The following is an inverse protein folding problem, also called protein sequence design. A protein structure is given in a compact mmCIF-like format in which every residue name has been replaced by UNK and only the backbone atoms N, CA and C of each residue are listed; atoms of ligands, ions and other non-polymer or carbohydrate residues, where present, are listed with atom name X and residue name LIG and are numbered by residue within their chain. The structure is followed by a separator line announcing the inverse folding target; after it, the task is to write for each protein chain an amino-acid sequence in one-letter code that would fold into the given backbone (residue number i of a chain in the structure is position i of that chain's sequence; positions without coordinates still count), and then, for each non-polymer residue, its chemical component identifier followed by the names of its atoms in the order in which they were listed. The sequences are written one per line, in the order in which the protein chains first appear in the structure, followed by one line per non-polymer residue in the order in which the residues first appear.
data_IF_119780872598
#
_entry.id   IF_119780872598
#
_cell.length_a   1.000
_cell.length_b   1.000
_cell.length_c   1.000
_cell.angle_alpha   90.00
_cell.angle_beta   90.00
_cell.angle_gamma   90.00
#
_symmetry.space_group_name_H-M   'P 1'
#
loop_
_entity.id
_entity.type
_entity.pdbx_description
1 polymer ?
#
# COMPACT_ATOMS: atom_id res chain seq x y z
N UNK A 1 -5.96 3.12 -13.79
CA UNK A 1 -5.12 1.77 -13.14
C UNK A 1 -5.05 1.97 -11.79
N UNK A 2 -5.52 0.58 -11.32
CA UNK A 2 -5.83 0.67 -9.11
C UNK A 2 -4.80 -1.09 -9.37
N UNK A 3 -4.42 -0.71 -8.04
CA UNK A 3 -3.71 -1.47 -6.93
C UNK A 3 -5.28 -2.55 -6.41
N UNK A 4 -5.25 -3.58 -6.11
CA UNK A 4 -5.95 -4.47 -4.98
C UNK A 4 -4.87 -4.30 -4.02
N UNK A 5 -5.79 -5.23 -2.93
CA UNK A 5 -5.30 -5.55 -1.66
C UNK A 5 -4.19 -6.97 -1.72
N UNK A 6 -4.41 -7.38 -2.71
CA UNK A 6 -3.43 -8.82 -3.37
C UNK A 6 -2.04 -7.75 -4.28
N UNK A 7 -2.42 -6.78 -4.60
CA UNK A 7 -1.29 -6.40 -5.35
C UNK A 7 -0.20 -5.51 -4.30
N UNK A 8 -1.24 -4.77 -3.33
CA UNK A 8 -0.45 -4.29 -2.72
C UNK A 8 0.36 -5.39 -1.63
N UNK A 9 -0.28 -5.82 -1.08
CA UNK A 9 0.41 -7.20 -0.43
C UNK A 9 1.50 -8.03 -1.57
N UNK A 10 1.86 -8.11 -2.34
CA UNK A 10 2.90 -8.14 -3.19
C UNK A 10 4.21 -7.05 -3.08
N UNK A 11 3.95 -5.89 -3.38
CA UNK A 11 4.49 -4.65 -3.46
C UNK A 11 4.92 -4.90 -1.50
N UNK A 12 4.40 -4.70 -0.93
CA UNK A 12 4.65 -4.98 0.60
C UNK A 12 6.20 -6.37 0.94
N UNK A 13 5.79 -6.73 -0.23
CA UNK A 13 6.50 -8.31 0.26
C UNK A 13 7.55 -8.19 -0.38
N UNK A 14 8.25 -7.52 -1.48
CA UNK A 14 8.52 -7.27 -2.11
C UNK A 14 9.84 -5.59 -1.22
N UNK A 15 9.30 -5.28 -0.67
CA UNK A 15 9.38 -4.20 -0.14
C UNK A 15 10.12 -5.28 1.20
N UNK A 16 9.98 -6.07 1.42
CA UNK A 16 10.99 -7.04 2.86
C UNK A 16 10.31 -6.72 4.15
N UNK A 17 8.80 -6.61 3.82
CA UNK A 17 7.80 -6.31 5.27
C UNK A 17 7.81 -7.95 5.64
N UNK A 18 8.15 -8.07 7.07
CA UNK A 18 7.99 -9.05 7.63
C UNK A 18 6.09 -9.59 8.09
N UNK A 19 5.01 -8.78 7.92
CA UNK A 19 4.06 -9.44 7.89
C UNK A 19 3.00 -8.60 6.25
N UNK A 20 3.61 -8.55 5.19
CA UNK A 20 2.92 -8.19 3.87
C UNK A 20 1.58 -7.95 4.03
N UNK A 21 0.82 -9.32 4.26
CA UNK A 21 -0.71 -8.19 5.09
C UNK A 21 -1.16 -7.78 5.40
N UNK A 22 -0.98 -7.61 6.69
CA UNK A 22 -0.99 -6.65 7.69
C UNK A 22 -0.34 -5.25 7.24
N UNK A 23 0.63 -4.76 6.06
CA UNK A 23 0.94 -3.92 5.68
C UNK A 23 -0.42 -3.73 4.76
N UNK A 24 -0.17 -4.27 3.85
CA UNK A 24 -1.65 -4.06 2.51
C UNK A 24 -3.04 -3.43 3.52
N UNK A 25 -3.54 -4.14 4.23
CA UNK A 25 -4.73 -4.26 5.04
C UNK A 25 -4.28 -2.81 5.66
N UNK A 26 -3.44 -2.08 6.35
CA UNK A 26 -2.60 -0.72 7.04
C UNK A 26 -2.99 0.09 6.06
N UNK A 27 -2.39 -0.31 4.69
CA UNK A 27 -1.93 0.60 3.53
C UNK A 27 -3.47 1.25 3.04
N UNK A 28 -3.84 0.08 3.14
CA UNK A 28 -5.32 0.37 2.40
C UNK A 28 -6.39 1.15 3.25
N UNK A 29 -6.38 0.51 4.61
CA UNK A 29 -7.00 1.55 5.43
C UNK A 29 -6.76 3.11 5.45
N UNK A 30 -5.63 3.44 5.48
CA UNK A 30 -4.91 4.75 5.57
C UNK A 30 -5.22 5.66 3.82
N UNK A 31 -5.05 4.73 3.06
CA UNK A 31 -5.13 5.81 1.32
C UNK A 31 -6.28 5.54 0.65
N UNK A 32 -7.62 4.60 1.38
CA UNK A 32 -8.85 4.44 0.38
C UNK A 32 -9.74 5.54 0.71
N UNK A 33 -9.61 6.69 -0.03
CA UNK A 33 -10.59 7.80 0.61
C UNK A 33 -11.54 7.34 0.17
N UNK A 34 -11.80 6.92 -1.55
CA UNK A 34 -13.25 6.72 -2.08
C UNK A 34 -14.28 5.73 -1.34
N UNK A 35 -13.23 4.51 -0.60
CA UNK A 35 -14.33 3.37 0.21
C UNK A 35 -14.59 2.23 -0.55
N UNK A 36 -13.63 2.13 -2.48
CA UNK A 36 -14.04 1.12 -2.89
C UNK A 36 -12.89 -0.38 -2.37
N UNK A 37 -12.64 -0.13 -1.75
CA UNK A 37 -11.64 -0.96 -1.62
C UNK A 37 -10.08 -1.47 -2.00
N UNK A 38 -9.51 -0.74 -3.28
CA UNK A 38 -8.92 -0.30 -4.17
C UNK A 38 -7.86 0.61 -4.15
N UNK A 39 -6.88 0.81 -4.27
CA UNK A 39 -6.02 1.98 -4.59
C UNK A 39 -6.08 2.53 -5.84
N UNK A 40 -6.33 3.88 -6.02
CA UNK A 40 -6.06 4.76 -7.34
C UNK A 40 -4.76 5.02 -7.07
N UNK A 41 -3.93 4.23 -8.67
CA UNK A 41 -2.47 5.00 -8.64
C UNK A 41 -2.59 6.56 -8.81
N UNK A 42 -3.69 7.22 -9.23
CA UNK A 42 -3.74 8.61 -9.53
C UNK A 42 -4.13 9.79 -8.46
N UNK A 43 -4.47 8.82 -7.68
CA UNK A 43 -5.45 9.48 -6.52
C UNK A 43 -4.88 9.27 -5.20
N UNK A 44 -5.01 8.09 -4.93
CA UNK A 44 -4.51 7.11 -3.57
C UNK A 44 -3.19 6.46 -3.25
N UNK A 45 -2.43 6.55 -4.32
CA UNK A 45 -0.92 5.81 -4.03
C UNK A 45 -0.21 6.81 -3.49
N UNK A 46 -0.03 8.31 -3.78
CA UNK A 46 0.99 8.85 -3.21
C UNK A 46 1.05 8.63 -0.90
N UNK A 47 -0.10 8.59 -0.95
CA UNK A 47 -0.93 8.25 0.50
C UNK A 47 -0.10 6.99 1.05
N UNK A 48 -0.09 5.63 0.37
CA UNK A 48 0.48 4.12 0.72
C UNK A 48 1.94 4.42 0.64
N UNK A 49 2.55 5.85 -0.87
CA UNK A 49 3.79 5.67 -0.75
C UNK A 49 4.69 6.40 0.77
N UNK A 50 4.16 7.86 0.91
CA UNK A 50 4.36 8.13 2.66
C UNK A 50 3.56 6.93 3.49
N UNK A 51 2.82 6.21 3.91
CA UNK A 51 2.90 5.11 4.36
C UNK A 51 3.93 4.35 4.60
N UNK A 52 5.00 4.06 3.61
CA UNK A 52 5.59 2.93 3.42
C UNK A 52 6.79 3.63 3.82
N UNK A 53 7.25 4.82 2.86
CA UNK A 53 8.68 5.42 3.74
C UNK A 53 8.52 6.12 5.43
N UNK A 54 7.33 6.75 5.67
CA UNK A 54 7.14 6.48 7.41
C UNK A 54 7.48 5.34 8.03
N UNK A 55 7.53 4.22 7.46
CA UNK A 55 7.80 2.69 7.95
C UNK A 55 8.93 2.51 7.54
N UNK A 56 10.17 3.30 6.78
CA UNK A 56 11.22 2.70 6.42
C UNK A 56 11.73 2.07 5.19
N UNK A 57 10.54 1.99 5.13
CA UNK A 57 10.47 1.05 3.54
C UNK A 57 11.40 1.88 2.10
N UNK A 58 12.31 1.02 1.31
CA UNK A 58 12.86 1.96 0.24
C UNK A 58 13.14 0.88 -0.99
N UNK A 59 12.78 1.20 -2.29
CA UNK A 59 13.34 0.50 -3.26
C UNK A 59 14.56 0.51 -3.63
N UNK A 60 15.19 -0.49 -3.63
CA UNK A 60 16.44 -0.91 -3.72
C UNK A 60 16.47 -1.06 -5.39
#
# INVERSE_FOLDING_TARGET
MQLSKTELKAAFAELGAKWPAFRAWEGLRHANDNGDGLISIDKELDKVVDHAVNLGYTVN
#
